data_IF_838701066606
#
_entry.id   IF_838701066606
#
_cell.length_a   1.000
_cell.length_b   1.000
_cell.length_c   1.000
_cell.angle_alpha   90.00
_cell.angle_beta   90.00
_cell.angle_gamma   90.00
#
_symmetry.space_group_name_H-M   'P 1'
#
loop_
_entity.id
_entity.type
_entity.pdbx_description
1 polymer ?
#
# COMPACT_ATOMS: atom_id res chain seq x y z
N UNK A 1 15.60 3.74 9.48
CA UNK A 1 13.97 3.14 9.03
C UNK A 1 14.00 3.60 8.22
N UNK A 2 13.20 3.38 6.89
CA UNK A 2 12.82 4.08 6.01
C UNK A 2 10.65 4.48 6.65
N UNK A 3 10.85 5.98 5.93
CA UNK A 3 10.00 6.61 6.84
C UNK A 3 8.18 6.27 6.28
N UNK A 4 8.46 5.66 4.57
CA UNK A 4 7.91 5.45 3.90
C UNK A 4 7.87 4.40 2.97
N UNK A 5 6.71 3.88 2.34
CA UNK A 5 7.17 2.87 1.25
C UNK A 5 6.59 3.25 0.05
N UNK A 6 6.98 2.77 -1.62
CA UNK A 6 6.74 2.90 -2.15
C UNK A 6 5.85 2.20 -3.36
N UNK A 7 5.23 2.21 -4.09
CA UNK A 7 4.07 1.03 -4.50
C UNK A 7 4.89 0.05 -4.93
N UNK A 8 6.20 0.35 -5.16
CA UNK A 8 6.96 -1.07 -5.49
C UNK A 8 7.21 -2.11 -4.50
N UNK A 9 7.47 -1.29 -3.22
CA UNK A 9 7.99 -1.33 -1.90
C UNK A 9 6.80 -2.46 -1.44
N UNK A 10 5.63 -1.98 -1.76
CA UNK A 10 3.95 -2.28 -1.40
C UNK A 10 4.15 -3.91 -2.23
N UNK A 11 4.43 -3.52 -3.15
CA UNK A 11 4.02 -4.76 -4.31
C UNK A 11 5.18 -6.56 -3.94
N UNK A 12 6.19 -5.12 -3.91
CA UNK A 12 7.02 -6.83 -3.62
C UNK A 12 6.67 -7.34 -1.65
N UNK A 13 6.19 -6.34 -1.24
CA UNK A 13 5.50 -6.78 0.67
C UNK A 13 4.46 -7.84 0.36
N UNK A 14 3.47 -7.54 -0.48
CA UNK A 14 2.28 -8.39 -0.71
C UNK A 14 2.30 -9.44 -2.17
N UNK A 15 3.67 -9.23 -2.16
CA UNK A 15 4.00 -10.55 -4.00
C UNK A 15 3.16 -10.19 -4.68
N UNK A 16 2.78 -9.05 -5.19
CA UNK A 16 1.71 -8.95 -6.05
C UNK A 16 1.65 -7.98 -7.17
N UNK A 17 1.04 -7.76 -8.45
CA UNK A 17 1.37 -6.61 -9.13
C UNK A 17 0.70 -5.41 -8.99
N UNK A 18 0.91 -4.38 -9.56
CA UNK A 18 0.84 -2.72 -9.44
C UNK A 18 -0.84 -2.88 -9.38
N UNK A 19 -1.45 -3.55 -11.02
CA UNK A 19 -2.59 -3.69 -11.04
C UNK A 19 -3.60 -4.46 -10.13
N UNK A 20 -2.89 -5.39 -9.32
CA UNK A 20 -3.70 -6.11 -8.14
C UNK A 20 -3.92 -5.34 -6.98
N UNK A 21 -2.65 -4.60 -6.66
CA UNK A 21 -2.94 -3.75 -5.88
C UNK A 21 -3.93 -2.31 -6.15
N UNK A 22 -3.93 -1.73 -7.35
CA UNK A 22 -5.03 -1.26 -7.53
C UNK A 22 -6.01 -1.10 -7.29
N UNK A 23 -6.50 -2.30 -7.26
CA UNK A 23 -7.89 -3.21 -7.83
C UNK A 23 -8.16 -3.00 -5.99
N UNK A 24 -7.33 -3.96 -5.08
CA UNK A 24 -7.20 -4.06 -3.78
C UNK A 24 -7.44 -2.54 -2.77
N UNK A 25 -7.15 -1.57 -3.67
CA UNK A 25 -7.46 -0.02 -3.18
C UNK A 25 -8.77 -0.14 -3.40
N UNK A 26 -9.82 -0.17 -4.61
CA UNK A 26 -10.95 0.00 -5.03
C UNK A 26 -12.01 -1.26 -4.34
N UNK A 27 -11.82 -2.39 -4.54
CA UNK A 27 -12.30 -3.53 -4.18
C UNK A 27 -12.77 -4.03 -2.75
N UNK A 28 -11.37 -3.52 -2.21
CA UNK A 28 -11.69 -3.74 -0.90
C UNK A 28 -12.13 -2.90 0.56
N UNK A 29 -13.30 -2.62 1.01
CA UNK A 29 -13.71 -2.17 1.95
C UNK A 29 -12.80 -1.21 2.86
N UNK A 30 -12.23 -0.49 3.41
CA UNK A 30 -11.41 0.19 4.31
C UNK A 30 -10.06 -0.23 3.78
N UNK A 31 -9.69 -0.88 2.24
CA UNK A 31 -8.18 -0.60 2.30
C UNK A 31 -7.78 1.03 2.49
N UNK A 32 -5.80 0.56 3.08
CA UNK A 32 -5.64 1.99 3.57
C UNK A 32 -5.05 2.74 1.66
N UNK A 33 -5.45 4.09 1.91
CA UNK A 33 -5.09 4.64 0.64
C UNK A 33 -3.50 5.90 0.92
N UNK A 34 -2.52 5.53 -0.33
CA UNK A 34 -1.63 6.03 -0.09
C UNK A 34 -1.25 7.89 0.01
N UNK A 35 -0.45 8.40 1.07
CA UNK A 35 -0.06 9.59 0.69
C UNK A 35 0.27 10.24 -0.48
N UNK A 36 0.04 11.11 -0.98
CA UNK A 36 0.09 11.98 -2.55
C UNK A 36 1.42 12.97 -1.84
N UNK A 37 2.99 12.70 -1.97
CA UNK A 37 3.67 13.42 -1.49
C UNK A 37 4.05 14.19 -2.62
N UNK A 38 4.02 15.21 -3.18
CA UNK A 38 4.84 15.92 -4.08
C UNK A 38 3.81 14.68 -5.38
N UNK A 39 4.76 14.18 -6.35
CA UNK A 39 3.85 13.30 -7.12
C UNK A 39 4.76 11.93 -7.18
N UNK A 40 4.22 11.51 -5.59
CA UNK A 40 4.93 10.30 -5.53
C UNK A 40 3.76 9.82 -4.90
N UNK A 41 3.12 8.50 -4.76
CA UNK A 41 2.52 8.31 -3.95
C UNK A 41 3.18 7.03 -3.12
N UNK A 42 3.29 7.28 -1.67
CA UNK A 42 3.57 6.77 -0.79
C UNK A 42 2.68 6.35 0.36
N UNK A 43 3.54 5.30 1.04
CA UNK A 43 2.26 4.73 2.56
C UNK A 43 3.44 4.68 3.33
N UNK A 44 2.82 5.18 4.50
CA UNK A 44 3.37 5.54 5.67
C UNK A 44 3.36 3.76 6.25
N UNK A 45 4.34 3.11 7.31
CA UNK A 45 4.53 2.00 8.24
C UNK A 45 3.01 1.69 8.50
N UNK A 46 1.97 2.55 9.65
CA UNK A 46 0.83 2.05 9.99
C UNK A 46 -0.51 1.96 8.94
N UNK A 47 -0.36 2.63 7.98
CA UNK A 47 -0.87 2.00 6.81
C UNK A 47 -0.29 0.70 5.94
N UNK A 48 1.10 0.19 5.91
CA UNK A 48 1.49 -0.84 5.35
C UNK A 48 1.14 -2.10 6.80
N UNK A 49 1.33 -1.81 8.04
CA UNK A 49 0.78 -2.72 9.20
C UNK A 49 -0.71 -2.87 9.00
N UNK A 50 -1.64 -2.12 8.69
CA UNK A 50 -3.03 -2.55 9.07
C UNK A 50 -3.45 -3.53 7.47
N UNK A 51 -2.99 -2.69 6.30
CA UNK A 51 -2.91 -3.51 4.72
C UNK A 51 -2.53 -4.79 5.32
N UNK A 52 -1.57 -5.40 6.05
CA UNK A 52 -1.09 -6.89 6.88
C UNK A 52 -2.14 -7.41 7.43
N UNK A 53 -2.72 -6.35 8.32
CA UNK A 53 -3.78 -7.31 9.28
C UNK A 53 -4.92 -7.35 8.40
N UNK A 54 -5.33 -7.05 7.63
CA UNK A 54 -6.54 -6.86 6.67
C UNK A 54 -6.31 -8.41 5.58
N UNK A 55 -5.22 -8.52 5.17
CA UNK A 55 -4.99 -9.61 4.50
C UNK A 55 -4.60 -11.06 4.77
N UNK A 56 -4.26 -10.60 6.54
CA UNK A 56 -4.03 -11.97 6.85
C UNK A 56 -5.49 -12.68 7.75
#
# INVERSE_FOLDING_TARGET
MQPHFTTLDLCSLLRCSQTTLWRLRQDVEHFPQPNLIGRRLLWTRDQVEQILELLS
#
